data_IF_619130621986
#
_entry.id   IF_619130621986
#
_cell.length_a   1.000
_cell.length_b   1.000
_cell.length_c   1.000
_cell.angle_alpha   90.00
_cell.angle_beta   90.00
_cell.angle_gamma   90.00
#
_symmetry.space_group_name_H-M   'P 1'
#
loop_
_entity.id
_entity.type
_entity.pdbx_description
1 polymer ?
#
# COMPACT_ATOMS: atom_id res chain seq x y z
N UNK A 1 -2.87 -3.65 -1.15
CA UNK A 1 -4.61 -3.05 -1.42
C UNK A 1 -5.30 -3.64 0.17
N UNK A 2 -4.86 -3.25 0.84
CA UNK A 2 -5.94 -3.41 2.10
C UNK A 2 -6.82 -2.68 2.35
N UNK A 3 -7.38 -1.38 2.27
CA UNK A 3 -8.61 -0.49 2.36
C UNK A 3 -9.67 -1.52 1.32
N UNK A 4 -9.13 -1.76 -0.06
CA UNK A 4 -10.04 -2.27 -0.68
C UNK A 4 -10.11 -3.96 -1.01
N UNK A 5 -9.19 -4.91 -0.29
CA UNK A 5 -9.79 -6.07 0.21
C UNK A 5 -10.49 -6.05 1.50
N UNK A 6 -10.46 -5.17 2.33
CA UNK A 6 -11.57 -5.07 3.27
C UNK A 6 -12.56 -4.95 3.05
N UNK A 7 -12.77 -3.76 2.04
CA UNK A 7 -14.42 -3.68 1.55
C UNK A 7 -15.10 -4.75 0.98
N UNK A 8 -14.37 -5.37 0.12
CA UNK A 8 -14.60 -6.98 -0.71
C UNK A 8 -15.19 -8.20 0.37
N UNK A 9 -14.07 -8.10 1.89
CA UNK A 9 -14.46 -8.82 2.30
C UNK A 9 -15.32 -8.46 3.48
N UNK A 10 -15.83 -7.25 3.85
CA UNK A 10 -16.90 -7.34 4.92
C UNK A 10 -18.10 -7.42 4.21
N UNK A 11 -18.22 -7.37 2.68
CA UNK A 11 -19.69 -7.68 2.00
C UNK A 11 -19.81 -8.86 1.97
N UNK A 12 -18.39 -9.44 1.74
CA UNK A 12 -18.85 -11.21 1.78
C UNK A 12 -19.17 -12.08 3.12
N UNK A 13 -18.70 -11.25 4.14
CA UNK A 13 -18.43 -11.96 5.62
C UNK A 13 -20.21 -11.40 6.38
N UNK A 14 -20.96 -10.26 5.66
CA UNK A 14 -22.17 -9.60 6.10
C UNK A 14 -23.09 -11.19 5.24
N UNK A 15 -22.69 -11.31 4.12
CA UNK A 15 -23.44 -12.54 3.68
C UNK A 15 -23.81 -13.84 4.32
N UNK A 16 -22.46 -14.16 4.91
CA UNK A 16 -22.26 -15.14 5.07
C UNK A 16 -22.41 -15.40 6.97
N UNK A 17 -22.20 -14.27 7.41
CA UNK A 17 -22.37 -14.19 9.38
C UNK A 17 -23.58 -13.55 9.73
N UNK A 18 -24.73 -13.14 8.82
CA UNK A 18 -25.52 -12.11 9.08
C UNK A 18 -25.24 -11.02 10.03
N UNK A 19 -25.71 -11.19 11.55
CA UNK A 19 -25.96 -10.41 12.98
C UNK A 19 -24.59 -10.55 13.27
N UNK A 20 -23.57 -11.91 12.90
CA UNK A 20 -22.05 -11.67 13.89
C UNK A 20 -21.09 -11.28 12.65
N UNK A 21 -21.41 -11.06 11.53
CA UNK A 21 -20.94 -10.28 10.30
C UNK A 21 -19.27 -9.40 10.96
N UNK A 22 -19.83 -8.44 11.98
CA UNK A 22 -19.15 -7.50 12.82
C UNK A 22 -18.15 -8.35 13.30
N UNK A 23 -18.80 -8.59 14.45
CA UNK A 23 -17.59 -9.11 15.44
C UNK A 23 -16.69 -10.47 14.93
N UNK A 24 -17.14 -11.06 13.52
CA UNK A 24 -16.32 -12.14 13.25
C UNK A 24 -15.45 -10.66 12.46
N UNK A 25 -15.64 -10.41 11.54
CA UNK A 25 -14.92 -9.79 10.64
C UNK A 25 -13.55 -8.68 11.18
N UNK A 26 -14.15 -8.27 12.43
CA UNK A 26 -13.09 -7.76 13.38
C UNK A 26 -12.01 -8.42 14.11
N UNK A 27 -12.57 -9.81 14.73
CA UNK A 27 -11.72 -10.70 14.75
C UNK A 27 -10.84 -11.67 13.96
N UNK A 28 -11.23 -11.60 12.70
CA UNK A 28 -10.00 -11.69 11.81
C UNK A 28 -9.00 -11.11 11.14
N UNK A 29 -9.68 -9.68 10.74
CA UNK A 29 -8.81 -8.37 10.69
C UNK A 29 -7.87 -8.54 11.87
N UNK A 30 -8.34 -8.48 12.84
CA UNK A 30 -6.99 -8.24 14.47
C UNK A 30 -6.24 -9.16 13.69
N UNK A 31 -6.47 -10.31 14.12
CA UNK A 31 -5.57 -11.77 13.45
C UNK A 31 -4.79 -11.72 12.62
N UNK A 32 -5.53 -11.38 11.44
CA UNK A 32 -4.65 -10.95 10.14
C UNK A 32 -3.52 -9.76 10.40
N UNK A 33 -4.10 -8.54 10.57
CA UNK A 33 -3.27 -7.79 11.07
C UNK A 33 -1.95 -7.98 11.87
N UNK A 34 -2.35 -8.60 13.41
CA UNK A 34 -1.30 -8.86 14.61
C UNK A 34 0.06 -9.90 13.63
N UNK A 35 -0.49 -10.82 12.57
CA UNK A 35 0.16 -11.64 11.83
C UNK A 35 1.06 -11.52 10.82
N UNK A 36 0.46 -10.34 10.15
CA UNK A 36 1.11 -9.51 9.28
C UNK A 36 2.22 -8.09 10.09
N UNK A 37 1.57 -7.86 10.58
CA UNK A 37 2.76 -7.00 11.90
C UNK A 37 4.08 -7.92 12.35
N UNK A 38 3.63 -8.85 12.92
CA UNK A 38 4.96 -9.16 13.34
C UNK A 38 5.67 -10.28 12.27
N UNK A 39 5.21 -10.87 11.57
CA UNK A 39 5.84 -11.57 10.14
C UNK A 39 6.75 -10.13 9.58
N UNK A 40 6.14 -8.98 9.41
CA UNK A 40 7.00 -8.04 8.90
C UNK A 40 7.85 -7.81 9.94
N UNK A 41 7.95 -7.28 10.98
CA UNK A 41 8.78 -7.07 11.95
C UNK A 41 10.16 -7.96 12.41
N UNK A 42 9.64 -9.64 12.39
CA UNK A 42 10.53 -10.22 12.43
C UNK A 42 11.57 -10.32 10.95
N UNK A 43 10.55 -10.48 9.74
CA UNK A 43 11.88 -10.27 9.00
C UNK A 43 12.57 -8.66 8.71
N UNK A 44 12.19 -7.64 9.13
CA UNK A 44 12.88 -6.56 8.99
C UNK A 44 14.16 -6.56 10.18
N UNK A 45 14.03 -6.92 11.15
CA UNK A 45 15.14 -7.07 12.55
C UNK A 45 16.04 -8.93 11.88
N UNK A 46 15.84 -9.52 10.82
CA UNK A 46 15.95 -10.32 10.35
C UNK A 46 17.21 -9.27 9.09
N UNK A 47 16.87 -8.95 8.33
CA UNK A 47 17.47 -8.36 7.08
C UNK A 47 18.35 -7.36 7.74
N UNK A 48 18.40 -6.66 8.93
CA UNK A 48 19.06 -5.60 9.75
C UNK A 48 20.47 -6.54 10.61
N UNK A 49 20.33 -7.64 10.75
CA UNK A 49 20.77 -8.14 11.78
C UNK A 49 21.90 -8.77 10.69
N UNK A 50 21.34 -9.08 9.13
CA UNK A 50 21.88 -10.13 8.17
C UNK A 50 22.89 -9.24 7.50
N UNK A 51 22.57 -8.24 7.17
CA UNK A 51 23.31 -7.23 6.69
C UNK A 51 23.89 -5.87 7.29
N UNK A 52 25.11 -5.28 6.59
CA UNK A 52 25.42 -4.26 7.21
C UNK A 52 25.20 -3.07 6.43
N UNK A 53 24.95 -2.08 7.22
CA UNK A 53 24.85 -0.82 6.69
C UNK A 53 25.35 -0.51 5.27
N UNK A 54 26.37 -0.60 5.19
CA UNK A 54 27.11 -0.37 3.96
C UNK A 54 26.27 -1.24 2.38
N UNK A 55 26.06 -2.40 3.31
CA UNK A 55 25.02 -3.77 2.05
C UNK A 55 23.96 -2.71 2.01
N UNK A 56 23.10 -2.53 2.88
CA UNK A 56 21.68 -1.68 3.02
C UNK A 56 21.50 -0.59 1.00
N UNK A 57 23.04 0.30 2.03
CA UNK A 57 23.02 1.25 1.16
C UNK A 57 23.73 1.60 -0.61
N UNK A 58 24.02 -0.10 -0.36
CA UNK A 58 24.64 -0.64 -2.07
C UNK A 58 23.28 -1.34 -2.58
N UNK A 59 22.57 -1.72 -2.01
CA UNK A 59 21.02 -2.73 -2.11
C UNK A 59 19.94 -1.18 -2.77
N UNK A 60 20.18 0.21 -1.67
CA UNK A 60 19.39 1.06 -1.93
C UNK A 60 19.95 1.70 -3.70
N UNK A 61 21.49 1.45 -3.84
CA UNK A 61 22.00 2.60 -5.24
C UNK A 61 21.33 1.31 -6.01
N UNK A 62 21.37 0.04 -6.13
CA UNK A 62 21.55 -0.45 -6.63
C UNK A 62 19.67 -0.62 -7.16
N UNK A 63 18.81 -0.32 -6.66
CA UNK A 63 17.36 -0.43 -6.53
C UNK A 63 16.77 -1.59 -6.62
N UNK A 64 17.36 -2.69 -6.29
CA UNK A 64 17.04 -4.01 -6.28
C UNK A 64 16.04 -4.19 -4.40
N UNK A 65 15.19 -5.09 -4.38
CA UNK A 65 15.02 -6.04 -3.81
C UNK A 65 16.01 -6.57 -2.44
N UNK A 66 16.14 -6.18 -0.86
CA UNK A 66 16.76 -7.08 -0.63
C UNK A 66 17.44 -8.51 -0.01
N UNK A 67 16.22 -9.51 -0.86
CA UNK A 67 16.34 -10.77 -1.57
C UNK A 67 17.27 -10.75 -2.38
N UNK A 68 16.58 -10.44 -3.67
CA UNK A 68 17.62 -9.96 -4.65
C UNK A 68 19.16 -9.85 -4.38
N UNK A 69 19.13 -8.58 -3.60
CA UNK A 69 20.78 -8.22 -2.97
C UNK A 69 21.54 -9.31 -1.84
N UNK A 70 20.39 -9.75 -1.11
CA UNK A 70 21.06 -11.03 -0.65
C UNK A 70 21.56 -12.31 -1.24
N UNK A 71 20.40 -12.60 -2.59
CA UNK A 71 20.58 -13.73 -2.96
C UNK A 71 22.20 -13.36 -4.56
N UNK A 72 22.59 -12.18 -4.75
CA UNK A 72 23.73 -11.89 -5.53
C UNK A 72 25.39 -11.87 -4.51
N UNK A 73 25.08 -11.66 -3.29
CA UNK A 73 25.97 -11.29 -2.04
C UNK A 73 26.17 -12.82 -1.58
N UNK A 74 25.39 -13.47 -1.58
CA UNK A 74 25.65 -14.80 -0.83
C UNK A 74 25.76 -16.16 -1.44
N UNK A 75 27.58 -16.68 -1.71
CA UNK A 75 27.67 -17.73 -2.65
C UNK A 75 26.46 -18.98 -2.39
N UNK A 76 25.79 -18.99 -2.33
CA UNK A 76 24.61 -19.96 -1.91
C UNK A 76 23.75 -20.55 -3.05
N UNK A 77 24.29 -21.45 -4.06
CA UNK A 77 23.61 -21.53 -5.26
C UNK A 77 22.19 -21.35 -5.46
N UNK A 78 21.43 -21.97 -3.77
CA UNK A 78 19.76 -22.12 -4.19
C UNK A 78 19.02 -20.67 -3.52
N UNK A 79 20.00 -19.67 -2.93
CA UNK A 79 19.34 -18.56 -2.75
C UNK A 79 19.31 -17.47 -3.70
N UNK A 80 20.57 -17.73 -4.49
CA UNK A 80 21.14 -16.69 -6.18
C UNK A 80 19.98 -17.37 -7.07
N UNK A 81 19.59 -18.75 -7.14
CA UNK A 81 18.34 -18.93 -7.75
C UNK A 81 17.18 -18.42 -7.85
N UNK A 82 16.71 -19.33 -6.50
CA UNK A 82 15.30 -18.56 -5.60
C UNK A 82 14.99 -17.47 -5.52
N UNK A 83 15.89 -16.34 -4.79
CA UNK A 83 15.63 -15.13 -4.25
C UNK A 83 14.48 -14.73 -5.59
N UNK A 84 15.78 -14.09 -6.93
CA UNK A 84 15.23 -13.22 -7.81
C UNK A 84 13.65 -13.73 -8.40
N UNK A 85 13.78 -15.45 -8.72
CA UNK A 85 12.92 -15.94 -9.40
C UNK A 85 11.39 -15.20 -7.57
N UNK A 86 11.60 -16.04 -6.58
CA UNK A 86 10.47 -15.44 -5.55
C UNK A 86 9.85 -13.90 -5.59
N UNK A 87 11.08 -13.02 -6.11
CA UNK A 87 10.80 -11.75 -6.21
C UNK A 87 10.03 -11.38 -7.43
N UNK A 88 10.40 -12.03 -8.53
CA UNK A 88 9.46 -12.04 -9.43
C UNK A 88 8.18 -12.85 -9.86
N UNK A 89 7.52 -13.56 -9.14
CA UNK A 89 6.34 -13.91 -8.88
C UNK A 89 5.77 -13.22 -8.02
N UNK A 90 6.27 -12.73 -6.75
CA UNK A 90 5.42 -12.20 -6.06
C UNK A 90 5.33 -10.68 -6.76
N UNK A 91 6.02 -9.70 -7.28
CA UNK A 91 6.04 -8.79 -7.92
C UNK A 91 4.97 -8.77 -9.08
N UNK A 92 4.98 -9.96 -9.85
CA UNK A 92 3.64 -10.17 -11.10
C UNK A 92 2.84 -10.13 -10.44
N UNK A 93 2.37 -10.78 -9.64
CA UNK A 93 1.10 -11.14 -8.80
C UNK A 93 0.57 -9.81 -8.12
N UNK A 94 1.68 -9.39 -7.29
CA UNK A 94 1.19 -7.73 -6.76
C UNK A 94 0.72 -6.84 -7.57
N UNK A 95 1.37 -7.11 -9.11
CA UNK A 95 1.21 -5.74 -10.03
C UNK A 95 -0.62 -6.04 -10.63
N UNK A 96 -0.12 -7.55 -10.52
CA UNK A 96 -2.02 -7.79 -11.65
C UNK A 96 -2.99 -7.21 -10.60
N UNK A 97 -3.04 -7.17 -9.03
CA UNK A 97 -4.20 -6.58 -7.93
C UNK A 97 -3.96 -5.12 -8.06
N UNK A 98 -3.10 -4.65 -8.29
CA UNK A 98 -2.56 -3.50 -7.93
C UNK A 98 -3.38 -2.38 -9.36
N UNK A 99 -2.95 -3.29 -10.60
CA UNK A 99 -3.28 -3.00 -12.02
C UNK A 99 -4.82 -2.67 -11.98
N UNK A 100 -5.25 -3.69 -11.56
CA UNK A 100 -6.88 -3.88 -11.58
C UNK A 100 -7.45 -3.09 -11.18
N UNK A 101 -6.84 -2.91 -9.50
CA UNK A 101 -7.65 -2.07 -8.82
C UNK A 101 -7.69 -0.48 -9.48
N UNK A 102 -6.51 0.15 -9.79
CA UNK A 102 -6.14 1.30 -10.65
C UNK A 102 -6.88 1.29 -11.86
N UNK A 103 -6.92 0.37 -12.55
CA UNK A 103 -7.82 0.62 -13.66
C UNK A 103 -9.53 0.30 -13.53
N UNK A 104 -9.95 0.06 -12.51
CA UNK A 104 -11.41 -0.17 -11.84
C UNK A 104 -11.64 1.60 -11.59
N UNK A 105 -10.64 1.63 -11.03
CA UNK A 105 -10.93 3.26 -10.18
C UNK A 105 -10.71 4.48 -11.08
N UNK A 106 -9.55 4.10 -11.98
CA UNK A 106 -9.98 5.04 -13.08
C UNK A 106 -11.27 5.02 -13.95
N UNK A 107 -11.30 4.07 -14.62
CA UNK A 107 -12.80 4.05 -15.11
C UNK A 107 -13.72 4.56 -14.56
N UNK A 108 -14.58 3.81 -13.41
CA UNK A 108 -15.43 4.29 -12.29
C UNK A 108 -15.33 6.04 -11.87
N UNK A 109 -14.11 6.62 -11.69
CA UNK A 109 -14.17 7.86 -11.86
C UNK A 109 -14.12 8.66 -12.72
N UNK A 110 -13.49 8.47 -14.17
CA UNK A 110 -13.76 8.85 -15.70
C UNK A 110 -15.01 8.87 -16.07
N UNK A 111 -15.79 7.42 -15.99
CA UNK A 111 -17.52 7.65 -16.45
C UNK A 111 -18.35 8.08 -15.41
N UNK A 112 -18.20 8.41 -14.37
CA UNK A 112 -19.11 9.35 -13.39
C UNK A 112 -18.62 10.44 -13.47
N UNK A 113 -17.21 11.32 -13.97
CA UNK A 113 -17.56 12.65 -14.15
C UNK A 113 -17.52 13.20 -15.64
N UNK A 114 -17.67 12.46 -16.79
CA UNK A 114 -17.46 12.37 -18.50
C UNK A 114 -18.36 11.05 -18.71
N UNK A 115 -19.36 11.46 -19.64
CA UNK A 115 -20.13 11.37 -20.83
C UNK A 115 -19.19 10.24 -21.72
N UNK A 116 -17.99 9.64 -21.37
CA UNK A 116 -17.67 8.78 -22.46
C UNK A 116 -17.97 7.15 -21.78
N UNK A 117 -17.84 6.58 -22.54
CA UNK A 117 -18.43 4.79 -22.98
C UNK A 117 -17.17 4.54 -22.21
N UNK A 118 -17.14 3.11 -21.37
CA UNK A 118 -16.59 2.58 -20.38
C UNK A 118 -15.61 1.74 -20.92
N UNK A 119 -15.72 1.78 -22.56
CA UNK A 119 -14.41 0.91 -23.43
C UNK A 119 -13.92 1.83 -24.04
N UNK A 120 -14.24 3.26 -23.84
CA UNK A 120 -13.28 4.21 -24.46
C UNK A 120 -12.23 4.58 -22.84
N UNK A 121 -13.03 4.99 -22.13
CA UNK A 121 -12.26 5.33 -20.75
C UNK A 121 -11.33 4.48 -20.40
N UNK A 122 -11.50 2.83 -20.67
CA UNK A 122 -10.77 2.01 -20.47
C UNK A 122 -9.79 2.09 -21.20
N UNK A 123 -9.46 2.44 -23.13
CA UNK A 123 -8.58 2.11 -23.80
C UNK A 123 -7.67 3.04 -23.28
N UNK A 124 -8.25 4.44 -23.08
CA UNK A 124 -7.45 5.57 -22.42
C UNK A 124 -6.98 5.19 -21.53
N UNK A 125 -6.74 4.50 -20.21
CA UNK A 125 -6.85 4.38 -18.70
C UNK A 125 -5.46 3.07 -18.82
N UNK A 126 -5.98 1.98 -19.77
CA UNK A 126 -4.56 1.31 -20.21
C UNK A 126 -3.57 1.80 -20.85
N UNK A 127 -3.67 2.81 -21.89
CA UNK A 127 -2.41 3.67 -22.47
C UNK A 127 -2.17 4.23 -21.66
N UNK A 128 -2.45 5.08 -20.65
CA UNK A 128 -1.67 5.87 -19.84
C UNK A 128 -0.91 5.31 -18.98
N UNK A 129 -1.92 3.83 -18.40
CA UNK A 129 -1.02 3.27 -17.56
C UNK A 129 0.18 2.42 -17.92
N UNK A 130 -0.03 2.58 -19.41
CA UNK A 130 1.22 1.67 -19.81
C UNK A 130 2.73 2.58 -19.67
N UNK A 131 2.10 3.60 -20.13
CA UNK A 131 3.24 4.68 -20.71
C UNK A 131 3.57 5.05 -19.71
N UNK A 132 3.13 5.34 -18.30
CA UNK A 132 3.40 5.72 -17.26
C UNK A 132 4.53 4.02 -16.67
N UNK A 133 3.89 3.03 -16.79
CA UNK A 133 4.78 2.10 -16.27
C UNK A 133 6.45 2.16 -17.19
N UNK A 134 6.38 2.14 -18.59
CA UNK A 134 7.30 1.92 -19.36
C UNK A 134 8.20 2.91 -19.33
N UNK A 135 7.93 4.40 -18.84
CA UNK A 135 8.53 5.31 -18.40
C UNK A 135 9.01 5.28 -17.07
N UNK A 136 8.63 4.45 -16.14
CA UNK A 136 8.90 4.27 -14.86
C UNK A 136 10.26 2.93 -15.34
N UNK A 137 10.14 2.31 -16.01
CA UNK A 137 10.80 1.01 -16.52
C UNK A 137 11.89 1.69 -16.86
N UNK A 138 11.96 2.52 -17.91
CA UNK A 138 13.19 3.31 -18.72
C UNK A 138 13.93 4.19 -17.82
N UNK A 139 13.60 4.62 -16.75
CA UNK A 139 13.92 6.05 -16.18
C UNK A 139 14.59 5.48 -14.68
N UNK A 140 13.94 3.86 -14.26
CA UNK A 140 14.90 3.05 -13.01
C UNK A 140 14.64 4.34 -11.75
N UNK A 141 13.17 5.05 -11.67
CA UNK A 141 13.41 6.06 -10.24
C UNK A 141 13.48 4.94 -9.08
N UNK A 142 14.09 5.92 -8.04
CA UNK A 142 14.57 5.03 -6.56
C UNK A 142 13.00 4.54 -6.15
N UNK A 143 12.68 3.22 -5.82
CA UNK A 143 11.35 2.72 -5.47
C UNK A 143 11.29 3.29 -3.98
N UNK A 144 12.20 3.24 -3.40
CA UNK A 144 12.33 3.82 -2.03
C UNK A 144 11.79 5.53 -1.89
N UNK A 145 12.42 6.12 -3.29
CA UNK A 145 11.71 7.62 -3.18
C UNK A 145 10.84 8.08 -3.68
N UNK A 146 10.23 6.84 -4.57
CA UNK A 146 8.76 7.13 -4.84
C UNK A 146 7.82 6.33 -3.80
N UNK A 147 8.08 5.79 -2.71
CA UNK A 147 7.31 5.37 -1.52
C UNK A 147 7.61 6.33 -0.84
N UNK A 148 8.42 7.05 -0.61
CA UNK A 148 8.24 8.40 0.44
C UNK A 148 7.69 9.64 -0.13
N UNK A 149 7.74 9.76 -1.27
CA UNK A 149 7.34 11.08 -1.58
C UNK A 149 6.34 10.74 -2.43
N UNK A 150 5.76 10.27 -3.02
CA UNK A 150 4.21 9.85 -3.55
C UNK A 150 3.34 9.12 -2.51
N UNK A 151 4.04 7.86 -2.33
CA UNK A 151 2.98 7.26 -1.03
C UNK A 151 2.93 7.31 0.07
N UNK A 152 4.03 8.63 0.54
CA UNK A 152 3.88 8.59 1.85
C UNK A 152 2.81 9.47 2.58
N UNK A 153 2.48 10.54 1.57
CA UNK A 153 1.66 11.82 1.96
C UNK A 153 0.41 11.05 1.49
N UNK A 154 -0.64 10.59 0.93
CA UNK A 154 -0.89 9.86 -0.03
C UNK A 154 -1.91 9.16 0.79
N UNK A 155 -0.47 7.78 1.75
CA UNK A 155 -1.26 7.18 2.69
C UNK A 155 -1.69 7.63 4.06
N UNK A 156 -0.94 8.56 4.12
CA UNK A 156 -1.09 9.26 5.45
C UNK A 156 -2.34 10.41 5.62
N UNK A 157 -2.31 10.92 4.77
CA UNK A 157 -4.31 11.77 4.09
C UNK A 157 -5.06 10.75 4.13
N UNK A 158 -5.04 9.25 3.77
CA UNK A 158 -5.90 8.63 3.69
C UNK A 158 -6.37 7.63 5.26
N UNK A 159 -4.72 7.69 5.35
CA UNK A 159 -4.68 7.00 6.92
C UNK A 159 -5.54 7.74 7.76
N UNK A 160 -5.25 9.08 7.85
CA UNK A 160 -5.20 9.59 9.22
C UNK A 160 -6.60 10.81 8.98
N UNK A 161 -6.28 11.63 8.11
CA UNK A 161 -7.23 12.74 7.87
C UNK A 161 -9.03 11.98 7.40
N UNK A 162 -8.86 11.14 5.95
CA UNK A 162 -9.52 10.75 5.21
C UNK A 162 -10.82 10.36 6.55
N UNK A 163 -10.74 9.41 7.99
CA UNK A 163 -11.71 9.24 8.46
C UNK A 163 -12.06 10.04 9.76
N UNK A 164 -11.05 10.78 9.86
CA UNK A 164 -11.10 11.67 10.43
C UNK A 164 -12.54 13.10 10.00
N UNK A 165 -12.53 13.41 8.51
CA UNK A 165 -13.40 13.90 8.14
C UNK A 165 -14.68 13.30 8.07
N UNK A 166 -14.44 12.23 7.97
CA UNK A 166 -15.67 10.76 7.67
C UNK A 166 -16.69 11.15 9.51
N UNK A 167 -16.28 10.89 10.35
CA UNK A 167 -16.41 11.26 11.72
C UNK A 167 -17.27 12.99 11.86
N UNK A 168 -16.88 13.65 10.50
CA UNK A 168 -17.40 14.63 11.02
C UNK A 168 -18.56 14.82 10.10
N UNK A 169 -18.67 14.56 8.97
CA UNK A 169 -19.53 14.25 7.57
C UNK A 169 -20.66 13.65 7.69
N UNK A 170 -20.03 12.30 8.14
CA UNK A 170 -21.16 11.29 8.08
C UNK A 170 -21.72 10.68 8.98
N UNK A 171 -23.44 10.96 9.02
CA UNK A 171 -23.87 10.99 10.43
C UNK A 171 -24.01 9.48 11.24
N UNK A 172 -23.91 8.51 11.07
CA UNK A 172 -23.46 7.24 11.30
C UNK A 172 -22.19 7.13 12.21
N UNK A 173 -20.96 7.76 11.64
CA UNK A 173 -19.93 8.24 12.45
C UNK A 173 -19.72 8.79 13.41
N UNK A 174 -21.25 9.86 13.54
CA UNK A 174 -21.12 11.33 14.75
C UNK A 174 -21.11 10.53 16.08
N UNK A 175 -20.87 9.25 16.22
CA UNK A 175 -20.95 8.27 17.75
C UNK A 175 -19.12 8.39 17.95
N UNK A 176 -18.87 8.56 17.13
CA UNK A 176 -17.16 8.74 17.59
C UNK A 176 -16.41 10.08 17.66
N UNK A 177 -17.44 11.26 17.74
CA UNK A 177 -17.13 12.61 17.54
C UNK A 177 -17.00 12.80 18.94
N UNK A 178 -15.50 13.80 19.42
CA UNK A 178 -15.25 14.15 20.70
C UNK A 178 -14.31 12.82 21.52
N UNK A 179 -14.29 11.75 21.24
CA UNK A 179 -13.36 10.86 21.47
C UNK A 179 -11.80 10.92 21.77
N UNK A 180 -11.03 10.84 23.06
CA UNK A 180 -10.00 11.23 23.26
C UNK A 180 -8.96 10.42 22.33
N UNK A 181 -9.24 9.14 21.86
CA UNK A 181 -8.98 8.33 20.42
C UNK A 181 -8.89 9.49 19.20
N UNK A 182 -10.29 9.76 18.79
CA UNK A 182 -10.22 10.69 17.73
C UNK A 182 -9.27 11.72 17.36
N UNK A 183 -9.18 12.46 18.55
CA UNK A 183 -8.65 13.47 18.87
C UNK A 183 -7.18 13.45 19.05
N UNK A 184 -6.64 12.33 19.39
CA UNK A 184 -5.53 11.50 19.22
C UNK A 184 -4.50 11.46 17.71
N UNK A 185 -5.65 10.74 17.27
CA UNK A 185 -5.53 10.08 15.58
C UNK A 185 -5.65 11.31 14.84
N UNK A 186 -6.26 12.50 15.22
CA UNK A 186 -6.07 14.04 14.32
C UNK A 186 -4.71 14.43 14.39
N UNK A 187 -4.42 14.51 16.08
CA UNK A 187 -3.21 15.04 16.24
C UNK A 187 -2.05 14.61 15.49
N UNK A 188 -1.67 13.26 16.06
CA UNK A 188 -0.79 12.16 15.11
C UNK A 188 -0.90 12.55 13.79
N UNK A 189 -2.33 12.66 13.18
CA UNK A 189 -2.04 12.70 11.30
C UNK A 189 -1.70 13.91 11.15
N UNK A 190 -2.37 15.30 11.83
CA UNK A 190 -1.22 16.22 11.57
C UNK A 190 -0.35 16.35 11.74
N UNK A 191 0.35 15.97 12.32
CA UNK A 191 1.77 16.18 12.52
C UNK A 191 2.68 15.21 11.55
N UNK A 192 2.08 14.10 11.67
CA UNK A 192 2.64 13.02 10.03
C UNK A 192 2.99 14.03 9.35
N UNK A 193 1.62 14.53 8.65
CA UNK A 193 1.71 14.66 7.35
C UNK A 193 2.40 16.40 7.17
N UNK A 194 2.28 16.89 8.28
CA UNK A 194 3.51 17.84 8.78
C UNK A 194 4.58 17.90 8.36
N UNK A 195 5.66 16.71 9.23
CA UNK A 195 6.62 16.22 8.69
C UNK A 195 6.87 15.72 7.45
N UNK A 196 5.92 15.08 6.77
CA UNK A 196 5.97 15.11 5.74
C UNK A 196 6.15 15.96 4.58
N UNK A 197 5.50 16.76 4.58
CA UNK A 197 5.27 18.07 3.59
C UNK A 197 6.90 19.23 4.24
N UNK A 198 7.22 19.34 5.72
CA UNK A 198 8.48 19.83 5.65
C UNK A 198 9.76 18.79 4.71
N UNK A 199 9.95 17.36 4.96
CA UNK A 199 10.57 16.84 4.13
C UNK A 199 10.54 16.86 2.58
N UNK A 200 9.25 17.29 2.17
CA UNK A 200 9.22 17.86 0.71
C UNK A 200 10.06 19.05 0.27
N UNK A 201 9.67 20.07 1.36
CA UNK A 201 10.63 21.58 1.49
C UNK A 201 11.56 21.86 1.65
N UNK A 202 11.99 20.83 2.85
CA UNK A 202 13.42 21.44 3.36
C UNK A 202 14.41 20.46 2.66
#
# INVERSE_FOLDING_TARGET
SHAAAISSFVNVQRGHYGNQATAKSEAILKRTSLLLIVFVLLFVFSCVLSLTPEQMLQAKAQNVSVLSYLANVTDNSFIATFGPLVAFIAITSSFLGHFLGARESFNGLVTKQTSLSMKSADKIGVAIMFLAIWFCAVKNPSILDMMDQLSGPIIAMILFIMPMIAVYKVPALQKYRGRFSTLFVLAVGLLAVAALIYGFVA
#
